data_IF_485866274910
#
_entry.id   IF_485866274910
#
_cell.length_a   1.000
_cell.length_b   1.000
_cell.length_c   1.000
_cell.angle_alpha   90.00
_cell.angle_beta   90.00
_cell.angle_gamma   90.00
#
_symmetry.space_group_name_H-M   'P 1'
#
loop_
_entity.id
_entity.type
_entity.pdbx_description
1 polymer ?
#
# COMPACT_ATOMS: atom_id res chain seq x y z
N UNK A 1 -9.75 29.96 39.06
CA UNK A 1 -9.30 29.01 38.22
C UNK A 1 -8.87 29.65 36.83
N UNK A 2 -8.19 30.11 35.99
CA UNK A 2 -7.82 30.64 35.20
C UNK A 2 -7.99 30.19 33.99
N UNK A 3 -8.57 29.81 32.82
CA UNK A 3 -8.54 29.33 31.81
C UNK A 3 -7.82 28.54 30.56
N UNK A 4 -6.73 27.90 30.85
CA UNK A 4 -5.05 28.11 30.46
C UNK A 4 -5.56 27.45 28.91
N UNK A 5 -6.65 27.11 28.51
CA UNK A 5 -6.99 26.97 27.03
C UNK A 5 -6.69 28.05 25.96
N UNK A 6 -6.48 29.49 26.54
CA UNK A 6 -6.68 30.13 25.63
C UNK A 6 -5.11 30.83 26.01
N UNK A 7 -4.00 30.78 27.11
CA UNK A 7 -2.86 31.29 26.78
C UNK A 7 -2.14 30.65 26.26
N UNK A 8 -2.30 29.44 25.37
CA UNK A 8 -1.45 29.04 24.47
C UNK A 8 -1.40 29.54 22.77
N UNK A 9 -0.61 29.90 22.81
CA UNK A 9 -0.11 30.12 21.29
C UNK A 9 -0.57 28.93 20.57
N UNK A 10 -1.60 29.30 19.28
CA UNK A 10 -1.93 27.90 18.39
C UNK A 10 -0.53 27.03 17.89
N UNK A 11 -0.83 25.73 18.41
CA UNK A 11 0.04 25.16 17.19
C UNK A 11 -0.36 24.96 16.20
N UNK A 12 0.62 25.10 15.07
CA UNK A 12 0.51 24.58 13.90
C UNK A 12 -0.11 22.84 13.88
N UNK A 13 -1.06 22.43 13.36
CA UNK A 13 -1.01 21.27 13.12
C UNK A 13 -0.14 20.48 12.12
N UNK A 14 0.30 19.68 12.94
CA UNK A 14 1.26 19.00 11.66
C UNK A 14 0.61 18.75 10.14
N UNK A 15 1.51 19.04 8.92
CA UNK A 15 1.15 19.72 8.11
C UNK A 15 0.01 17.78 7.41
N UNK A 16 -1.05 17.70 7.23
CA UNK A 16 -1.55 16.69 6.95
C UNK A 16 -1.50 15.78 5.96
N UNK A 17 -0.56 16.52 5.21
CA UNK A 17 0.71 15.41 3.93
C UNK A 17 1.99 15.80 3.96
N UNK A 18 3.05 15.02 4.49
CA UNK A 18 4.34 15.09 4.22
C UNK A 18 4.44 14.74 2.74
N UNK A 19 5.92 14.29 2.34
CA UNK A 19 6.06 14.38 1.60
C UNK A 19 6.17 12.49 0.79
N UNK A 20 5.69 11.88 1.84
CA UNK A 20 6.10 10.58 2.08
C UNK A 20 4.14 10.55 1.41
N UNK A 21 3.25 10.69 2.42
CA UNK A 21 1.70 11.10 2.02
C UNK A 21 1.39 11.31 1.06
N UNK A 22 2.00 12.47 -0.08
CA UNK A 22 1.92 13.41 -1.25
C UNK A 22 2.72 12.57 -2.02
N UNK A 23 3.64 11.08 -2.33
CA UNK A 23 3.72 10.81 -2.84
C UNK A 23 3.10 9.26 -2.70
N UNK A 24 2.68 8.64 -1.90
CA UNK A 24 1.77 7.26 -2.13
C UNK A 24 0.62 7.60 -2.37
N UNK A 25 -0.33 8.74 -2.11
CA UNK A 25 -1.70 9.11 -2.39
C UNK A 25 -1.25 9.78 -4.25
N UNK A 26 -0.10 9.77 -4.46
CA UNK A 26 -0.07 10.61 -6.02
C UNK A 26 -0.45 8.79 -6.78
N UNK A 27 0.87 8.24 -6.24
CA UNK A 27 1.04 6.41 -6.90
C UNK A 27 -0.27 6.56 -6.86
N UNK A 28 -1.62 6.32 -5.95
CA UNK A 28 -2.61 5.54 -5.64
C UNK A 28 -3.73 6.18 -6.95
N UNK A 29 -3.43 7.16 -7.35
CA UNK A 29 -4.42 8.16 -7.91
C UNK A 29 -3.63 8.17 -9.36
N UNK A 30 -2.91 7.90 -9.61
CA UNK A 30 -2.28 7.98 -11.36
C UNK A 30 -2.68 6.54 -11.47
N UNK A 31 -2.34 5.32 -10.55
CA UNK A 31 -2.09 3.84 -10.76
C UNK A 31 -4.19 3.47 -11.37
N UNK A 32 -4.87 4.55 -10.75
CA UNK A 32 -6.49 4.08 -10.89
C UNK A 32 -6.82 4.71 -12.29
N UNK A 33 -5.72 6.12 -12.90
CA UNK A 33 -5.62 6.33 -13.64
C UNK A 33 -5.03 5.66 -14.97
N UNK A 34 -4.35 4.57 -14.32
CA UNK A 34 -3.66 3.59 -15.74
C UNK A 34 -2.32 4.42 -16.09
N UNK A 35 -1.89 5.43 -15.48
CA UNK A 35 -0.60 6.27 -15.47
C UNK A 35 0.48 5.68 -14.83
N UNK A 36 0.89 3.68 -14.88
CA UNK A 36 1.93 3.56 -14.50
C UNK A 36 2.80 3.57 -14.33
N UNK A 37 3.57 4.29 -15.27
CA UNK A 37 4.93 5.06 -15.09
C UNK A 37 4.99 5.98 -13.80
N UNK A 38 4.09 6.77 -14.07
CA UNK A 38 3.73 8.25 -12.41
C UNK A 38 3.80 7.44 -11.42
N UNK A 39 2.49 6.60 -11.99
CA UNK A 39 2.57 5.57 -10.42
C UNK A 39 3.22 5.05 -9.30
N UNK A 40 4.60 4.28 -10.28
CA UNK A 40 5.80 3.78 -10.10
C UNK A 40 6.59 4.65 -9.32
N UNK A 41 6.60 5.43 -9.75
CA UNK A 41 7.64 6.66 -9.52
C UNK A 41 7.45 7.40 -8.07
N UNK A 42 6.42 7.57 -8.29
CA UNK A 42 5.73 8.25 -6.94
C UNK A 42 5.82 6.79 -5.59
N UNK A 43 5.46 6.11 -6.30
CA UNK A 43 5.01 4.73 -4.90
C UNK A 43 6.94 4.40 -4.22
N UNK A 44 7.56 4.09 -5.39
CA UNK A 44 8.92 4.19 -4.66
C UNK A 44 10.11 5.13 -4.61
N UNK A 45 9.18 6.70 -4.46
CA UNK A 45 9.35 7.79 -3.56
C UNK A 45 8.68 7.26 -2.14
N UNK A 46 7.85 7.44 -2.12
CA UNK A 46 6.86 6.92 -0.40
C UNK A 46 7.80 6.00 -0.12
N UNK A 47 7.84 4.65 -0.64
CA UNK A 47 8.60 3.49 0.13
C UNK A 47 9.82 3.97 0.76
N UNK A 48 10.69 4.39 0.15
CA UNK A 48 11.89 4.95 0.39
C UNK A 48 12.32 6.08 1.54
N UNK A 49 11.04 6.99 1.49
CA UNK A 49 10.62 7.54 2.85
C UNK A 49 10.25 6.59 3.82
N UNK A 50 9.28 5.73 3.77
CA UNK A 50 9.11 5.05 5.06
C UNK A 50 10.16 3.70 5.42
N UNK A 51 11.00 3.52 4.29
CA UNK A 51 12.11 2.55 4.51
C UNK A 51 13.13 3.49 5.45
N UNK A 52 13.45 4.29 5.00
CA UNK A 52 14.22 5.26 5.66
C UNK A 52 14.05 6.03 7.27
N UNK A 53 12.79 5.33 7.41
CA UNK A 53 11.67 5.45 9.13
C UNK A 53 11.40 4.50 9.54
N UNK A 54 12.15 3.55 8.88
CA UNK A 54 12.25 2.10 9.58
C UNK A 54 10.72 1.21 9.37
N UNK A 55 10.36 1.87 8.60
CA UNK A 55 8.29 1.31 7.92
C UNK A 55 7.65 1.75 9.51
N UNK A 56 8.32 2.62 10.17
CA UNK A 56 6.43 3.46 11.28
C UNK A 56 5.38 3.42 11.18
N UNK A 57 4.54 3.11 9.86
CA UNK A 57 3.54 3.81 9.25
C UNK A 57 3.15 2.31 8.50
N UNK A 58 2.43 1.46 9.01
CA UNK A 58 2.31 -0.23 8.29
C UNK A 58 1.43 0.42 7.56
N UNK A 59 0.48 0.84 7.60
CA UNK A 59 -0.80 0.97 6.84
C UNK A 59 -0.06 1.80 5.40
N UNK A 60 0.15 3.01 5.51
CA UNK A 60 0.48 3.97 4.47
C UNK A 60 2.12 2.92 3.85
N UNK A 61 2.37 2.10 4.21
CA UNK A 61 3.40 1.21 3.74
C UNK A 61 2.77 -0.20 3.00
N UNK A 62 2.16 -0.76 3.62
CA UNK A 62 1.08 -1.21 3.19
C UNK A 62 0.43 -0.95 1.61
N UNK A 63 0.04 0.00 2.10
CA UNK A 63 -0.95 0.93 0.99
C UNK A 63 0.14 0.93 -0.40
N UNK A 64 1.14 1.38 0.17
CA UNK A 64 2.23 2.61 -1.00
C UNK A 64 2.85 1.03 -1.55
N UNK A 65 3.19 -0.16 -1.10
CA UNK A 65 3.63 -1.46 -1.90
C UNK A 65 2.32 -1.60 -2.69
N UNK A 66 0.99 -2.01 -2.21
CA UNK A 66 0.10 -2.07 -3.37
C UNK A 66 0.22 -1.19 -4.23
N UNK A 67 -0.25 0.36 -4.55
CA UNK A 67 0.13 0.96 -5.48
C UNK A 67 1.03 0.54 -6.24
N UNK A 68 2.17 0.22 -5.87
CA UNK A 68 3.17 -0.21 -6.36
C UNK A 68 3.14 -1.04 -7.39
N UNK A 69 2.75 -2.42 -6.77
CA UNK A 69 2.18 -3.65 -7.40
C UNK A 69 1.37 -3.06 -8.61
N UNK A 70 -0.08 -2.20 -8.44
CA UNK A 70 -0.26 -1.71 -9.57
C UNK A 70 -0.12 -0.98 -10.62
N UNK A 71 1.04 -0.19 -10.34
CA UNK A 71 2.02 0.46 -11.36
C UNK A 71 2.64 -0.20 -12.43
N UNK A 72 3.05 -1.52 -11.44
CA UNK A 72 4.33 -2.28 -12.21
C UNK A 72 3.02 -3.16 -13.49
N UNK A 73 1.75 -3.23 -13.27
CA UNK A 73 0.86 -4.02 -14.01
C UNK A 73 0.07 -2.89 -14.88
N UNK A 74 0.42 -1.64 -14.59
CA UNK A 74 -0.49 -0.46 -15.77
C UNK A 74 0.24 0.31 -16.45
N UNK A 75 1.77 0.05 -16.35
CA UNK A 75 2.67 0.30 -17.54
C UNK A 75 2.59 -0.45 -18.93
N UNK A 76 3.05 0.47 -19.94
CA UNK A 76 3.18 0.04 -21.37
C UNK A 76 3.31 -1.52 -21.57
N UNK A 77 4.76 -1.52 -20.70
CA UNK A 77 5.22 -2.71 -20.60
C UNK A 77 4.93 -3.45 -19.09
N UNK A 78 3.76 -4.16 -18.73
CA UNK A 78 3.69 -4.98 -17.20
C UNK A 78 4.86 -5.34 -17.22
N UNK A 79 5.07 -5.70 -15.94
CA UNK A 79 6.06 -6.53 -15.41
C UNK A 79 5.81 -7.54 -14.05
N UNK A 80 4.55 -8.50 -14.24
CA UNK A 80 4.19 -9.04 -13.41
C UNK A 80 5.40 -9.73 -12.42
N UNK A 81 5.50 -10.37 -12.68
CA UNK A 81 6.79 -11.54 -11.97
C UNK A 81 7.00 -10.41 -10.31
N UNK A 82 7.35 -9.02 -11.30
CA UNK A 82 8.08 -8.08 -10.12
C UNK A 82 6.70 -7.24 -9.07
N UNK A 83 5.64 -7.07 -9.73
CA UNK A 83 4.13 -6.54 -8.98
C UNK A 83 4.03 -7.82 -8.32
N UNK A 84 4.15 -9.03 -8.82
CA UNK A 84 3.75 -10.43 -7.34
C UNK A 84 4.57 -10.07 -6.34
N UNK A 85 6.32 -10.09 -6.53
CA UNK A 85 7.09 -9.99 -5.61
C UNK A 85 6.92 -9.06 -4.35
N UNK A 86 6.49 -7.46 -5.19
CA UNK A 86 5.68 -6.25 -4.03
C UNK A 86 4.51 -6.79 -3.63
N UNK A 87 3.62 -7.35 -4.37
CA UNK A 87 2.30 -7.80 -3.38
C UNK A 87 2.66 -8.65 -2.38
N UNK A 88 3.64 -9.91 -2.36
CA UNK A 88 4.09 -10.56 -1.22
C UNK A 88 4.57 -9.90 -0.02
N UNK A 89 5.29 -8.64 -0.01
CA UNK A 89 5.66 -7.72 0.88
C UNK A 89 4.37 -6.99 1.62
N UNK A 90 3.30 -6.95 0.55
CA UNK A 90 2.35 -6.23 1.12
C UNK A 90 1.63 -6.75 2.07
N UNK A 91 1.68 -8.69 1.50
CA UNK A 91 1.26 -9.63 2.47
C UNK A 91 2.21 -9.96 3.79
N UNK A 92 3.35 -9.49 3.74
CA UNK A 92 4.34 -9.54 5.25
C UNK A 92 3.49 -8.58 6.33
N UNK A 93 3.67 -7.17 5.33
CA UNK A 93 2.84 -5.78 6.58
C UNK A 93 1.52 -6.96 6.52
N UNK A 94 0.80 -7.41 6.32
CA UNK A 94 -0.76 -7.88 6.31
C UNK A 94 -0.58 -8.49 7.61
N UNK A 95 0.71 -9.78 7.96
CA UNK A 95 0.86 -10.84 8.55
C UNK A 95 0.80 -10.27 9.86
N UNK A 96 1.79 -9.23 9.63
CA UNK A 96 1.99 -8.32 11.15
C UNK A 96 1.03 -7.40 11.71
N UNK A 97 -0.21 -6.52 10.79
CA UNK A 97 -0.24 -5.20 10.96
C UNK A 97 -1.25 -5.46 10.10
N UNK A 98 -2.70 -6.22 10.21
CA UNK A 98 -4.10 -6.25 9.22
C UNK A 98 -4.79 -5.08 9.27
N UNK A 99 -4.16 -4.29 9.00
CA UNK A 99 -5.45 -3.63 8.78
C UNK A 99 -6.35 -3.09 7.74
N UNK A 100 -7.76 -2.33 7.87
CA UNK A 100 -8.92 -3.15 6.95
C UNK A 100 -8.39 -3.06 5.51
N UNK A 101 -7.67 -1.20 5.40
CA UNK A 101 -7.49 -0.68 4.09
C UNK A 101 -6.36 -1.54 3.44
N UNK A 102 -4.90 -2.40 3.84
CA UNK A 102 -4.46 -2.87 3.44
C UNK A 102 -4.41 -4.25 2.81
N UNK A 103 -5.44 -4.74 3.83
CA UNK A 103 -6.27 -6.14 3.30
C UNK A 103 -6.89 -6.21 2.51
N UNK A 104 -8.25 -4.68 2.64
CA UNK A 104 -9.10 -4.87 0.92
C UNK A 104 -8.25 -4.43 -0.22
N UNK A 105 -7.22 -3.96 -0.55
CA UNK A 105 -6.46 -3.45 -1.43
C UNK A 105 -5.43 -5.10 -1.97
N UNK A 106 -5.15 -5.81 -0.97
CA UNK A 106 -4.38 -6.98 -1.62
C UNK A 106 -4.96 -7.97 -2.10
N UNK A 107 -6.14 -7.44 -1.69
CA UNK A 107 -7.49 -8.25 -2.35
C UNK A 107 -7.90 -8.52 -3.69
N UNK A 108 -8.50 -7.02 -3.81
CA UNK A 108 -8.41 -6.35 -5.08
C UNK A 108 -7.16 -6.51 -6.08
N UNK A 109 -6.28 -6.59 -5.41
CA UNK A 109 -4.92 -6.65 -6.54
C UNK A 109 -5.16 -8.19 -6.83
N UNK A 110 -5.21 -9.09 -6.34
CA UNK A 110 -5.31 -10.27 -6.99
C UNK A 110 -6.32 -10.58 -8.13
N UNK A 111 -7.23 -9.71 -7.95
CA UNK A 111 -8.19 -9.57 -9.86
C UNK A 111 -7.00 -9.01 -10.55
N UNK A 112 -6.11 -7.71 -10.81
CA UNK A 112 -5.32 -7.56 -11.85
C UNK A 112 -4.61 -8.29 -12.45
N UNK A 113 -3.60 -9.30 -11.75
CA UNK A 113 -3.31 -10.36 -12.17
C UNK A 113 -3.62 -11.18 -12.87
N UNK A 114 -4.90 -11.64 -13.33
CA UNK A 114 -6.16 -12.43 -13.93
C UNK A 114 -5.67 -12.95 -14.99
N UNK A 115 -4.46 -12.12 -15.93
CA UNK A 115 -4.16 -12.31 -17.26
C UNK A 115 -2.97 -12.94 -17.34
N UNK A 116 -2.21 -13.33 -15.93
CA UNK A 116 -0.78 -13.53 -15.15
C UNK A 116 -0.79 -14.69 -14.38
N UNK A 117 -1.92 -15.15 -14.33
CA UNK A 117 -1.97 -16.88 -13.23
C UNK A 117 -1.30 -17.48 -13.36
N UNK A 118 -0.79 -18.10 -14.57
CA UNK A 118 0.33 -18.88 -15.26
C UNK A 118 1.54 -18.76 -14.67
N UNK A 119 2.00 -17.76 -13.96
CA UNK A 119 3.53 -17.30 -13.89
C UNK A 119 3.92 -17.75 -12.35
N UNK A 120 4.55 -18.22 -11.42
CA UNK A 120 4.97 -18.77 -10.76
C UNK A 120 4.79 -17.81 -9.38
N UNK A 121 5.52 -16.63 -9.41
CA UNK A 121 5.42 -15.88 -8.87
C UNK A 121 3.46 -14.93 -8.05
N UNK A 122 3.15 -14.95 -9.33
CA UNK A 122 1.74 -14.58 -9.60
C UNK A 122 1.00 -16.01 -8.84
N UNK A 123 0.92 -17.17 -9.21
CA UNK A 123 0.47 -18.24 -8.44
C UNK A 123 0.71 -18.49 -6.77
N UNK A 124 2.46 -18.31 -6.54
CA UNK A 124 2.55 -17.97 -4.80
C UNK A 124 1.73 -16.80 -4.49
N UNK A 125 1.57 -16.34 -4.62
CA UNK A 125 0.99 -14.78 -3.96
C UNK A 125 -0.70 -15.40 -3.88
N UNK A 126 -0.94 -15.26 -4.79
CA UNK A 126 -2.53 -15.78 -4.83
C UNK A 126 -3.02 -16.85 -3.82
N UNK A 127 -1.78 -17.95 -3.46
CA UNK A 127 -1.90 -19.24 -2.48
C UNK A 127 -1.60 -18.59 -1.71
N UNK A 128 -0.74 -17.74 -1.43
CA UNK A 128 -0.83 -17.04 0.40
C UNK A 128 -1.87 -16.04 1.10
N UNK A 129 -2.49 -15.59 -0.45
CA UNK A 129 -3.58 -14.64 -0.27
C UNK A 129 -4.81 -15.39 0.41
N UNK A 130 -5.07 -16.14 -0.17
CA UNK A 130 -5.78 -17.06 0.11
C UNK A 130 -5.83 -18.52 1.44
N UNK A 131 -4.45 -19.15 1.53
CA UNK A 131 -4.50 -19.04 3.11
C UNK A 131 -4.31 -17.86 4.49
N UNK A 132 -4.11 -17.16 3.79
CA UNK A 132 -4.63 -16.20 5.07
C UNK A 132 -6.14 -15.57 4.83
N UNK A 133 -6.30 -15.64 4.23
CA UNK A 133 -8.19 -14.84 3.55
C UNK A 133 -8.94 -15.44 5.19
N UNK A 134 -8.84 -16.90 5.80
CA UNK A 134 -10.03 -16.84 6.78
C UNK A 134 -9.44 -15.92 7.85
N UNK A 135 -8.34 -16.08 8.35
CA UNK A 135 -7.75 -15.15 9.15
C UNK A 135 -8.30 -13.54 9.06
N UNK A 136 -7.45 -12.76 7.68
CA UNK A 136 -8.25 -11.68 7.33
C UNK A 136 -10.09 -11.48 6.97
N UNK A 137 -10.41 -12.51 7.44
CA UNK A 137 -12.12 -12.31 8.02
C UNK A 137 -12.90 -12.25 9.15
N UNK A 138 -11.67 -12.89 10.38
CA UNK A 138 -11.89 -12.75 11.60
C UNK A 138 -11.67 -11.81 12.17
N UNK A 139 -10.81 -11.01 11.60
CA UNK A 139 -10.21 -9.41 11.99
C UNK A 139 -11.32 -8.20 11.33
N UNK A 140 -12.58 -8.90 10.75
CA UNK A 140 -13.76 -7.86 10.40
C UNK A 140 -14.52 -7.72 11.76
N UNK A 141 -14.30 -8.36 12.91
CA UNK A 141 -15.36 -8.83 13.92
C UNK A 141 -14.83 -7.39 15.09
N UNK A 142 -16.21 -6.75 14.65
CA UNK A 142 -16.86 -5.66 16.03
C UNK A 142 -16.04 -4.43 16.03
#
# INVERSE_FOLDING_TARGET
MANSLFDSAPMFGEPPFDAEAVAGFTAVVAGRLGDGERAETHARQSIAILDAHGGGYPEDYGNTLVALSVALLARPRPEPEEAAAVAMRALDVVAAFPTRTVVQRARDLSGLFTDHRGLPPVADFRERLAAEAPRLMLTVGV
#
